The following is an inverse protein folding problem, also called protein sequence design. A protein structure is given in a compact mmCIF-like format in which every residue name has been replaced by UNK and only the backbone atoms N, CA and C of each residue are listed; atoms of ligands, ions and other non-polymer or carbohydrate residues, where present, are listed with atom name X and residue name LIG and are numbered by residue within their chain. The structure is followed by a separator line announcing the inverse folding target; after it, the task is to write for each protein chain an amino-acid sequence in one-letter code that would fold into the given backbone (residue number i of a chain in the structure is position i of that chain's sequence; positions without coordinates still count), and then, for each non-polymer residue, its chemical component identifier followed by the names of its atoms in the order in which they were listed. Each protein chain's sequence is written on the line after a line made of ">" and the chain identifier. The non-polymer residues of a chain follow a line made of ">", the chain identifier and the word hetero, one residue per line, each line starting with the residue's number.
data_IF_969866533490
#
_entry.id   IF_969866533490
#
_cell.length_a   1.000
_cell.length_b   1.000
_cell.length_c   1.000
_cell.angle_alpha   90.00
_cell.angle_beta   90.00
_cell.angle_gamma   90.00
#
_symmetry.space_group_name_H-M   'P 1'
#
loop_
_entity.id
_entity.type
_entity.pdbx_description
1 polymer ?
#
# COMPACT_ATOMS: atom_id res chain seq x y z
N UNK A 1 14.30 -6.69 16.16
CA UNK A 1 12.97 -6.19 15.18
C UNK A 1 12.96 -4.91 15.10
N UNK A 2 12.76 -4.88 13.78
CA UNK A 2 13.14 -3.53 13.05
C UNK A 2 11.49 -2.98 13.30
N UNK A 3 11.39 -2.04 13.56
CA UNK A 3 9.91 -1.13 14.10
C UNK A 3 9.03 -1.01 12.79
N UNK A 4 9.46 -0.98 11.64
CA UNK A 4 9.17 -0.75 10.15
C UNK A 4 8.61 -2.12 9.91
N UNK A 5 9.32 -3.71 10.38
CA UNK A 5 8.78 -4.75 10.04
C UNK A 5 7.63 -5.13 11.12
N UNK A 6 6.79 -4.48 11.87
CA UNK A 6 6.02 -4.60 12.56
C UNK A 6 4.92 -4.10 12.14
N UNK A 7 5.01 -2.33 11.66
CA UNK A 7 4.01 -1.87 11.38
C UNK A 7 3.85 -2.59 9.16
N UNK A 8 4.89 -3.12 9.18
CA UNK A 8 4.71 -3.92 7.94
C UNK A 8 2.84 -4.94 8.09
N UNK A 9 2.40 -5.63 8.91
CA UNK A 9 1.60 -6.04 9.58
C UNK A 9 0.14 -5.26 9.37
N UNK A 10 0.09 -4.29 8.80
CA UNK A 10 -1.16 -3.33 8.99
C UNK A 10 -1.23 -3.39 7.34
N UNK A 11 -0.22 -4.12 6.55
CA UNK A 11 0.18 -3.76 4.74
C UNK A 11 -0.81 -5.33 3.92
N UNK A 12 -0.73 -6.61 5.11
CA UNK A 12 -0.64 -7.60 4.87
C UNK A 12 -1.71 -8.23 3.77
N UNK A 13 -2.89 -7.54 4.17
CA UNK A 13 -4.19 -7.52 3.41
C UNK A 13 -4.01 -6.84 2.14
N UNK A 14 -3.22 -5.61 2.38
CA UNK A 14 -3.11 -4.78 0.87
C UNK A 14 -2.36 -5.65 -0.28
N UNK A 15 -1.20 -6.36 0.51
CA UNK A 15 -0.20 -6.84 0.03
C UNK A 15 -0.67 -8.09 -1.23
N UNK A 16 -1.74 -9.06 -0.49
CA UNK A 16 -2.56 -9.88 -0.73
C UNK A 16 -3.61 -9.37 -1.66
N UNK A 17 -4.33 -8.69 -1.84
CA UNK A 17 -5.13 -7.80 -2.58
C UNK A 17 -4.65 -7.54 -3.90
N UNK A 18 -3.33 -7.01 -3.53
CA UNK A 18 -2.51 -6.28 -4.53
C UNK A 18 -2.41 -7.55 -5.85
N UNK A 19 -1.82 -8.23 -5.18
CA UNK A 19 -1.64 -9.96 -5.79
C UNK A 19 -2.55 -10.55 -6.62
N UNK A 20 -3.85 -10.71 -6.14
CA UNK A 20 -5.33 -11.09 -6.79
C UNK A 20 -4.98 -9.95 -7.67
N UNK A 21 -5.05 -8.67 -7.62
CA UNK A 21 -5.58 -7.28 -8.87
C UNK A 21 -4.84 -8.04 -9.94
N UNK A 22 -3.28 -8.38 -9.65
CA UNK A 22 -2.40 -8.50 -10.91
C UNK A 22 -2.07 -9.90 -11.25
N UNK A 23 -2.57 -10.78 -10.65
CA UNK A 23 -2.21 -12.12 -10.85
C UNK A 23 -3.58 -13.32 -10.79
N UNK A 24 -4.20 -13.04 -10.03
CA UNK A 24 -5.43 -13.65 -9.63
C UNK A 24 -5.39 -14.49 -8.49
N UNK A 25 -6.52 -14.56 -7.74
CA UNK A 25 -6.97 -15.49 -6.81
C UNK A 25 -5.53 -16.54 -6.39
N UNK A 26 -4.91 -17.47 -6.84
CA UNK A 26 -3.90 -18.26 -6.40
C UNK A 26 -2.77 -18.03 -5.99
N UNK A 27 -2.27 -16.48 -7.00
CA UNK A 27 -1.49 -15.75 -6.55
C UNK A 27 -1.64 -15.08 -5.11
N UNK A 28 -3.11 -14.54 -4.48
CA UNK A 28 -3.18 -13.75 -3.25
C UNK A 28 -3.12 -14.64 -2.10
N UNK A 29 -3.29 -16.57 -2.32
CA UNK A 29 -3.45 -17.18 -1.57
C UNK A 29 -1.74 -17.35 -1.24
N UNK A 30 -1.23 -17.50 -2.10
CA UNK A 30 0.62 -17.72 -2.24
C UNK A 30 1.09 -16.48 -1.51
N UNK A 31 0.49 -15.48 -1.53
CA UNK A 31 1.35 -14.14 -0.94
C UNK A 31 0.48 -14.23 0.55
N UNK A 32 -0.33 -14.37 0.80
CA UNK A 32 -1.18 -14.64 2.02
C UNK A 32 -0.01 -15.48 2.98
N UNK A 33 -0.11 -17.16 2.46
CA UNK A 33 0.69 -18.18 3.09
C UNK A 33 1.77 -17.16 3.36
N UNK A 34 2.68 -17.18 2.55
CA UNK A 34 3.78 -16.77 3.00
C UNK A 34 4.14 -15.20 3.71
N UNK A 35 3.08 -14.43 3.42
CA UNK A 35 3.03 -13.46 5.02
C UNK A 35 2.71 -14.23 6.16
N UNK A 36 1.70 -15.28 6.40
CA UNK A 36 1.62 -15.65 7.58
C UNK A 36 2.61 -16.63 8.30
N UNK A 37 3.45 -17.41 7.66
CA UNK A 37 4.38 -18.00 7.41
C UNK A 37 5.78 -17.35 8.03
N UNK A 38 5.74 -16.29 7.08
CA UNK A 38 7.25 -15.14 6.87
C UNK A 38 7.94 -15.94 6.16
N UNK A 39 8.68 -17.34 6.07
CA UNK A 39 9.24 -17.79 5.40
C UNK A 39 8.69 -18.92 4.31
N UNK A 40 8.91 -19.28 3.44
CA UNK A 40 8.36 -20.63 2.97
C UNK A 40 9.26 -21.28 1.82
N UNK A 41 9.31 -22.41 1.78
CA UNK A 41 9.88 -23.12 0.48
C UNK A 41 8.65 -22.65 -0.48
N UNK A 42 8.91 -23.39 -1.52
CA UNK A 42 8.35 -23.23 -3.03
C UNK A 42 7.37 -24.23 -3.31
N UNK A 43 7.62 -25.61 -2.95
CA UNK A 43 7.24 -26.51 -2.44
C UNK A 43 6.28 -26.30 -1.29
N UNK A 44 6.46 -26.32 -0.48
CA UNK A 44 5.57 -26.20 0.55
C UNK A 44 4.51 -25.16 0.50
N UNK A 45 5.10 -23.41 -0.23
CA UNK A 45 3.99 -22.74 -0.50
C UNK A 45 2.76 -23.59 -1.28
N UNK A 46 3.07 -24.03 -2.06
CA UNK A 46 2.36 -24.67 -3.52
C UNK A 46 1.88 -25.61 -2.64
N UNK A 47 2.26 -26.65 -1.95
CA UNK A 47 1.25 -27.72 -1.68
C UNK A 47 -0.06 -27.62 -0.38
N UNK A 48 0.39 -26.11 0.63
CA UNK A 48 -0.58 -25.49 1.31
C UNK A 48 -1.70 -24.49 -0.14
N UNK A 49 -1.45 -24.09 -0.66
CA UNK A 49 -2.06 -23.19 -1.19
C UNK A 49 -3.27 -24.34 -2.18
N UNK A 50 -2.68 -25.14 -2.92
CA UNK A 50 -3.59 -26.43 -3.28
C UNK A 50 -4.29 -27.35 -2.75
N UNK A 51 -4.23 -27.17 -1.33
CA UNK A 51 -4.91 -28.13 0.08
C UNK A 51 -5.99 -26.57 -0.02
N UNK A 52 -5.66 -25.80 0.49
CA UNK A 52 -6.57 -24.60 0.46
C UNK A 52 -7.75 -24.03 -0.46
N UNK A 53 -6.98 -24.16 -1.71
CA UNK A 53 -8.05 -23.99 -3.36
C UNK A 53 -8.95 -25.34 -3.23
N UNK A 54 -8.41 -26.78 -2.66
CA UNK A 54 -9.24 -27.76 -3.37
C UNK A 54 -10.28 -27.78 -2.10
N UNK A 55 -10.29 -27.29 -0.98
CA UNK A 55 -11.05 -27.17 0.55
C UNK A 55 -12.37 -26.21 0.00
N UNK A 56 -11.73 -25.13 -1.32
CA UNK A 56 -12.79 -24.32 -2.14
C UNK A 56 -13.55 -24.89 -3.24
N UNK A 57 -12.97 -25.64 -3.71
CA UNK A 57 -13.44 -26.40 -5.42
C UNK A 57 -15.30 -26.92 -4.54
N UNK A 58 -15.31 -27.64 -3.69
CA UNK A 58 -16.49 -27.61 -2.83
C UNK A 58 -17.76 -26.38 -2.69
N UNK A 59 -17.00 -25.33 -2.83
CA UNK A 59 -17.33 -24.33 -3.16
C UNK A 59 -17.95 -23.45 -4.20
N UNK A 60 -16.87 -23.26 -5.16
CA UNK A 60 -16.84 -22.75 -6.03
C UNK A 60 -17.15 -23.27 -7.41
N UNK A 61 -16.59 -24.81 -7.68
CA UNK A 61 -16.67 -25.80 -8.58
C UNK A 61 -15.44 -24.94 -9.72
N UNK A 62 -14.15 -24.52 -9.62
CA UNK A 62 -13.46 -24.52 -10.28
C UNK A 62 -11.96 -25.00 -10.15
N UNK A 63 -11.47 -25.78 -11.73
CA UNK A 63 -10.08 -26.36 -11.01
C UNK A 63 -9.17 -25.83 -10.99
N UNK A 64 -8.61 -25.59 -10.08
CA UNK A 64 -6.75 -25.41 -10.05
C UNK A 64 -5.93 -26.09 -10.22
N UNK A 65 -5.58 -26.02 -11.25
CA UNK A 65 -3.92 -27.00 -11.70
C UNK A 65 -2.88 -26.50 -10.41
N UNK A 66 -2.26 -27.89 -9.89
CA UNK A 66 -0.93 -27.75 -9.46
C UNK A 66 -0.17 -26.60 -10.13
N UNK A 67 -0.20 -26.50 -12.05
CA UNK A 67 0.71 -26.84 -12.98
C UNK A 67 0.30 -24.78 -12.89
N UNK A 68 -0.83 -24.51 -12.37
CA UNK A 68 -1.17 -22.82 -12.44
C UNK A 68 -0.48 -22.27 -11.34
N UNK A 69 -0.92 -23.00 -10.32
CA UNK A 69 -0.35 -22.48 -8.94
C UNK A 69 1.24 -22.15 -9.21
N UNK A 70 2.19 -23.33 -9.45
CA UNK A 70 3.08 -22.93 -9.86
C UNK A 70 4.00 -21.74 -10.99
N UNK A 71 3.12 -21.95 -12.11
CA UNK A 71 3.23 -21.04 -12.73
C UNK A 71 3.43 -19.45 -12.48
N UNK A 72 1.97 -19.27 -11.37
CA UNK A 72 1.87 -17.95 -10.81
C UNK A 72 3.13 -17.76 -9.85
N UNK A 73 3.33 -18.76 -9.10
CA UNK A 73 4.64 -18.67 -8.08
C UNK A 73 6.06 -17.65 -8.60
N UNK A 74 6.41 -18.75 -10.02
CA UNK A 74 7.01 -18.28 -10.94
C UNK A 74 6.90 -16.50 -11.47
N UNK A 75 5.93 -15.92 -11.84
CA UNK A 75 5.41 -15.26 -12.38
C UNK A 75 5.63 -13.60 -10.97
N UNK A 76 5.23 -14.32 -10.03
CA UNK A 76 5.66 -13.47 -8.76
C UNK A 76 7.23 -13.41 -8.64
N UNK A 77 7.81 -13.89 -8.50
CA UNK A 77 9.25 -14.31 -8.77
C UNK A 77 9.82 -13.08 -10.07
N UNK A 78 9.52 -13.48 -10.96
CA UNK A 78 10.42 -12.79 -12.36
C UNK A 78 9.62 -11.45 -12.16
N UNK A 79 8.35 -10.82 -11.62
CA UNK A 79 8.34 -9.69 -11.58
C UNK A 79 9.04 -9.08 -10.03
N UNK A 80 9.44 -9.71 -9.40
CA UNK A 80 10.00 -9.57 -8.31
C UNK A 80 9.21 -9.07 -6.85
N UNK A 81 8.69 -9.40 -6.82
CA UNK A 81 7.66 -9.75 -5.30
C UNK A 81 7.94 -10.60 -4.46
N UNK A 82 8.55 -11.76 -5.20
CA UNK A 82 9.46 -12.63 -4.04
C UNK A 82 10.83 -12.45 -4.23
N UNK A 83 11.80 -12.71 -3.20
CA UNK A 83 13.13 -12.58 -2.89
C UNK A 83 13.43 -13.51 -2.18
N UNK A 84 14.37 -14.47 -2.67
CA UNK A 84 15.27 -15.55 -1.54
C UNK A 84 15.85 -15.23 -0.03
N UNK A 85 15.29 -15.73 0.78
CA UNK A 85 16.06 -15.18 1.50
C UNK A 85 17.42 -15.26 2.11
N UNK A 86 18.25 -14.62 2.62
CA UNK A 86 19.64 -14.45 2.95
C UNK A 86 19.73 -16.00 3.60
N UNK A 87 20.78 -16.84 2.78
CA UNK A 87 21.26 -18.23 3.13
C UNK A 87 23.10 -17.93 3.81
N UNK A 88 23.61 -18.86 4.85
CA UNK A 88 25.15 -18.50 5.21
C UNK A 88 26.25 -19.00 3.65
N UNK A 89 27.17 -18.31 4.28
CA UNK A 89 28.00 -18.50 2.81
C UNK A 89 29.10 -18.92 2.94
N UNK A 90 29.05 -19.55 4.37
CA UNK A 90 30.13 -20.45 4.93
C UNK A 90 29.91 -21.25 6.21
N UNK A 91 29.75 -22.43 5.98
CA UNK A 91 29.84 -23.94 7.07
C UNK A 91 30.48 -23.64 8.01
N UNK A 92 31.51 -22.19 8.22
CA UNK A 92 32.49 -22.29 9.26
C UNK A 92 31.58 -21.91 10.99
N UNK A 93 31.22 -22.98 11.63
CA UNK A 93 31.19 -22.87 13.05
C UNK A 93 31.17 -21.55 13.84
N UNK A 94 31.08 -20.71 13.02
CA UNK A 94 30.65 -19.16 13.90
C UNK A 94 29.16 -19.06 14.63
N UNK A 95 28.70 -19.38 15.98
CA UNK A 95 27.31 -19.03 16.87
C UNK A 95 26.14 -18.32 16.35
N UNK A 96 26.78 -17.19 15.60
CA UNK A 96 25.98 -16.41 14.31
C UNK A 96 26.76 -16.57 13.11
N UNK A 97 25.76 -17.04 12.28
CA UNK A 97 26.30 -17.30 10.70
C UNK A 97 25.84 -15.72 9.80
N UNK A 98 26.81 -15.28 9.20
CA UNK A 98 26.44 -13.96 8.25
C UNK A 98 25.80 -14.70 7.51
N UNK A 99 24.77 -14.50 7.29
CA UNK A 99 23.47 -14.55 6.03
C UNK A 99 23.65 -13.62 4.80
N UNK A 100 23.75 -13.93 3.84
CA UNK A 100 23.95 -12.75 2.76
C UNK A 100 23.65 -13.31 1.22
N UNK A 101 23.36 -12.80 0.60
CA UNK A 101 23.14 -13.21 -0.48
C UNK A 101 23.78 -12.32 -1.70
N UNK A 102 23.79 -13.04 -2.89
CA UNK A 102 24.32 -12.26 -4.24
C UNK A 102 23.22 -11.44 -5.36
N UNK A 103 23.09 -10.46 -5.41
CA UNK A 103 21.73 -9.88 -6.17
C UNK A 103 21.67 -10.69 -7.50
N UNK A 104 22.20 -11.64 -7.90
CA UNK A 104 22.34 -12.62 -9.17
C UNK A 104 21.34 -13.21 -9.04
N UNK A 105 21.31 -14.12 -7.51
CA UNK A 105 20.42 -14.92 -7.08
C UNK A 105 19.53 -14.78 -5.98
N UNK A 106 19.00 -13.61 -6.14
CA UNK A 106 17.61 -13.11 -5.34
C UNK A 106 16.45 -13.77 -6.39
N UNK A 107 16.85 -13.94 -7.22
CA UNK A 107 15.37 -13.90 -8.10
C UNK A 107 15.36 -15.12 -9.26
N UNK A 108 16.45 -15.94 -8.76
CA UNK A 108 16.75 -17.78 -9.28
C UNK A 108 15.46 -18.38 -8.99
N UNK A 109 14.66 -18.82 -9.98
CA UNK A 109 13.52 -19.49 -10.04
C UNK A 109 14.40 -21.02 -9.99
N UNK A 110 14.17 -22.05 -8.87
CA UNK A 110 15.03 -23.14 -8.48
C UNK A 110 13.66 -24.69 -9.77
N UNK A 111 14.60 -24.90 -10.23
CA UNK A 111 13.77 -25.56 -10.87
C UNK A 111 13.47 -27.45 -10.41
N UNK A 112 12.28 -27.15 -10.10
CA UNK A 112 11.13 -28.03 -9.33
C UNK A 112 10.95 -29.47 -10.64
N UNK A 113 11.13 -30.30 -10.24
CA UNK A 113 9.99 -31.46 -10.79
C UNK A 113 8.70 -31.71 -10.16
N UNK A 114 7.68 -31.58 -11.59
CA UNK A 114 6.04 -31.40 -10.79
C UNK A 114 5.60 -32.65 -10.59
N UNK A 115 6.36 -34.11 -11.40
CA UNK A 115 5.65 -35.15 -11.05
C UNK A 115 6.06 -35.29 -9.43
N UNK A 116 6.89 -34.76 -8.49
CA UNK A 116 6.90 -35.14 -7.19
C UNK A 116 6.33 -34.42 -6.46
N UNK A 117 5.02 -33.65 -6.63
CA UNK A 117 4.16 -32.80 -6.30
C UNK A 117 2.50 -33.38 -6.51
N UNK A 118 2.12 -33.81 -7.61
CA UNK A 118 1.52 -34.67 -7.57
C UNK A 118 1.13 -35.84 -7.59
N UNK A 119 2.78 -36.90 -6.86
CA UNK A 119 2.32 -37.67 -6.16
C UNK A 119 1.85 -38.14 -4.39
N UNK A 120 1.94 -36.24 -4.12
CA UNK A 120 1.28 -36.50 -2.75
C UNK A 120 -0.57 -36.31 -2.54
N UNK A 121 -0.81 -35.76 -3.95
CA UNK A 121 -2.42 -35.89 -3.71
C UNK A 121 -3.67 -37.05 -4.26
N UNK A 122 -2.50 -38.13 -4.82
CA UNK A 122 -3.30 -39.53 -4.71
C UNK A 122 -3.40 -40.05 -2.91
N UNK A 123 -4.14 -39.80 -2.43
CA UNK A 123 -4.92 -40.60 -0.85
C UNK A 123 -4.13 -41.79 -0.50
N UNK A 124 -3.21 -42.38 -1.06
CA UNK A 124 -3.43 -44.02 -1.04
C UNK A 124 -2.26 -43.94 0.11
N UNK A 125 -1.47 -43.23 0.43
CA UNK A 125 -0.20 -43.06 1.63
C UNK A 125 -0.26 -42.25 2.66
N UNK A 126 -1.24 -42.07 2.95
CA UNK A 126 -1.34 -41.16 4.41
C UNK A 126 -0.55 -41.98 5.58
N UNK A 127 -0.02 -42.97 5.52
CA UNK A 127 0.19 -44.05 6.72
C UNK A 127 2.16 -43.65 6.70
N UNK A 128 2.87 -43.25 6.09
CA UNK A 128 3.96 -42.56 6.07
C UNK A 128 4.49 -41.24 5.38
N UNK A 129 4.39 -40.56 6.31
CA UNK A 129 4.64 -39.32 5.95
C UNK A 129 6.40 -39.20 6.73
N UNK A 130 7.22 -39.93 5.45
CA UNK A 130 8.28 -39.90 4.99
C UNK A 130 8.73 -38.58 4.62
N UNK A 131 9.56 -37.95 5.21
CA UNK A 131 9.88 -36.51 4.63
C UNK A 131 10.40 -36.83 3.43
N UNK A 132 9.90 -36.32 2.24
CA UNK A 132 10.11 -36.16 0.84
C UNK A 132 10.97 -35.08 0.86
N UNK A 133 12.68 -34.92 0.50
CA UNK A 133 13.53 -34.11 0.18
C UNK A 133 12.94 -33.78 -0.61
N UNK A 134 12.25 -32.24 -0.80
CA UNK A 134 11.87 -31.67 -1.86
C UNK A 134 13.41 -31.07 -2.55
N UNK A 135 13.34 -30.50 -3.53
CA UNK A 135 14.76 -30.19 -4.52
C UNK A 135 14.87 -28.98 -4.09
N UNK A 136 13.71 -28.25 -3.04
CA UNK A 136 13.88 -26.96 -2.86
C UNK A 136 14.64 -26.47 -1.08
N UNK A 137 14.91 -27.66 -0.27
CA UNK A 137 14.12 -27.99 0.66
C UNK A 137 15.03 -26.64 1.62
N UNK A 138 16.29 -26.15 0.36
CA UNK A 138 17.38 -25.22 1.80
C UNK A 138 16.79 -23.92 0.78
N UNK A 139 15.48 -23.92 0.20
CA UNK A 139 15.22 -22.29 -0.71
C UNK A 139 14.42 -21.93 -0.07
N UNK A 140 14.62 -20.85 0.85
CA UNK A 140 13.04 -19.88 1.30
C UNK A 140 12.95 -18.96 0.54
N UNK A 141 11.35 -18.46 0.32
CA UNK A 141 11.40 -17.30 0.29
C UNK A 141 10.41 -16.58 0.93
N UNK A 142 10.58 -15.06 0.84
CA UNK A 142 10.35 -14.34 1.63
C UNK A 142 9.25 -12.88 0.44
N UNK A 143 8.59 -12.28 1.05
CA UNK A 143 8.02 -11.07 0.35
C UNK A 143 8.91 -10.03 0.07
N UNK A 144 9.11 -9.22 -1.16
CA UNK A 144 9.96 -7.69 -1.73
C UNK A 144 8.78 -6.86 -0.93
N UNK A 145 8.83 -6.10 0.50
CA UNK A 145 8.54 -5.31 0.50
C UNK A 145 8.64 -4.23 -0.43
N UNK A 146 9.74 -4.02 -0.66
CA UNK A 146 10.02 -2.83 -1.42
C UNK A 146 9.54 -2.78 -2.92
N UNK A 147 9.41 -3.65 -3.64
CA UNK A 147 7.88 -3.94 -4.72
C UNK A 147 7.14 -3.26 -4.21
N UNK A 148 6.25 -4.18 -3.52
CA UNK A 148 4.83 -3.44 -2.94
C UNK A 148 4.83 -2.44 -3.03
N UNK A 149 6.25 -1.48 -2.00
CA UNK A 149 5.76 0.22 -2.22
C UNK A 149 6.00 0.38 -2.87
N UNK A 150 7.27 0.19 -4.38
CA UNK A 150 7.07 0.69 -5.41
C UNK A 150 5.66 0.68 -5.94
N UNK A 151 4.94 -0.37 -6.05
CA UNK A 151 3.61 -0.41 -6.66
C UNK A 151 2.80 0.28 -6.37
N UNK A 152 2.57 0.63 -4.66
CA UNK A 152 1.95 1.62 -4.33
C UNK A 152 2.09 3.13 -4.28
N UNK A 153 3.10 3.37 -4.79
CA UNK A 153 3.85 4.70 -4.96
C UNK A 153 3.21 4.89 -6.63
N UNK A 154 3.60 3.98 -7.52
CA UNK A 154 3.29 4.53 -8.71
C UNK A 154 1.66 4.45 -9.19
N UNK A 155 1.26 3.47 -8.19
CA UNK A 155 -0.64 3.71 -7.96
C UNK A 155 -1.21 4.75 -7.55
N UNK A 156 -0.59 5.63 -6.44
CA UNK A 156 -0.92 6.61 -5.83
C UNK A 156 -0.93 7.96 -7.05
N UNK A 157 0.52 7.92 -8.07
CA UNK A 157 0.94 8.74 -8.86
C UNK A 157 0.08 8.92 -9.93
N UNK A 158 -0.25 7.84 -10.22
CA UNK A 158 -1.70 7.58 -11.38
C UNK A 158 -2.65 7.76 -11.22
N UNK A 159 -3.24 7.65 -10.01
CA UNK A 159 -4.42 8.79 -9.19
C UNK A 159 -4.20 9.76 -9.40
N UNK A 160 -3.41 10.51 -8.89
CA UNK A 160 -3.27 11.96 -8.82
C UNK A 160 -2.97 12.39 -10.40
N UNK A 161 -2.66 11.67 -11.19
CA UNK A 161 -2.29 12.16 -12.61
C UNK A 161 -4.21 12.59 -12.97
N UNK A 162 -4.54 10.97 -13.14
CA UNK A 162 -6.16 10.72 -13.24
C UNK A 162 -6.88 11.71 -12.73
N UNK A 163 -6.93 12.11 -11.22
CA UNK A 163 -7.38 13.02 -10.57
C UNK A 163 -7.01 15.03 -11.46
N UNK A 164 -5.85 15.06 -11.78
CA UNK A 164 -5.83 16.69 -12.29
C UNK A 164 -5.88 16.58 -13.93
N UNK A 165 -5.38 15.68 -14.75
CA UNK A 165 -5.58 15.80 -16.19
C UNK A 165 -6.75 14.55 -16.50
N UNK A 166 -6.58 13.74 -16.83
CA UNK A 166 -7.72 13.18 -17.90
C UNK A 166 -7.24 11.57 -17.33
N UNK A 167 -7.86 10.33 -17.79
CA UNK A 167 -7.66 8.96 -17.71
C UNK A 167 -6.52 8.34 -18.41
N UNK A 168 -6.51 9.55 -19.82
CA UNK A 168 -5.79 9.00 -20.75
C UNK A 168 -4.06 9.35 -20.50
N UNK A 169 -4.23 10.16 -19.62
CA UNK A 169 -2.74 11.10 -19.13
C UNK A 169 -2.52 9.84 -17.92
N UNK A 170 -3.05 9.45 -17.46
CA UNK A 170 -2.68 8.43 -16.77
C UNK A 170 -1.94 7.23 -17.01
N UNK A 171 -2.83 6.78 -18.07
CA UNK A 171 -2.37 5.55 -18.79
C UNK A 171 -0.76 5.54 -19.67
N UNK A 172 -0.33 7.22 -20.13
CA UNK A 172 0.71 7.40 -20.49
C UNK A 172 1.65 7.43 -19.28
N UNK A 173 1.56 8.23 -18.05
CA UNK A 173 2.31 7.86 -16.80
C UNK A 173 2.68 6.36 -16.53
N UNK A 174 1.25 5.43 -16.57
CA UNK A 174 1.88 4.38 -16.00
C UNK A 174 2.55 3.37 -17.33
N UNK A 175 2.35 3.34 -18.59
CA UNK A 175 3.10 2.94 -19.80
C UNK A 175 4.70 3.03 -18.97
N UNK A 176 5.18 4.72 -18.83
CA UNK A 176 6.23 5.51 -18.18
C UNK A 176 7.11 4.67 -17.22
N UNK A 177 6.20 4.39 -16.43
CA UNK A 177 6.42 4.19 -15.28
C UNK A 177 6.84 2.08 -15.03
N UNK A 178 5.52 1.78 -15.86
CA UNK A 178 6.26 0.24 -15.92
C UNK A 178 7.44 -0.08 -16.82
N UNK A 179 7.73 0.57 -17.50
CA UNK A 179 8.92 0.37 -18.61
C UNK A 179 10.40 0.69 -17.93
N UNK A 180 9.91 1.70 -16.89
CA UNK A 180 11.15 2.09 -15.77
C UNK A 180 11.40 0.97 -14.66
N UNK A 181 10.44 0.28 -14.37
CA UNK A 181 10.77 -0.75 -13.40
C UNK A 181 11.45 -1.84 -13.69
N UNK A 182 12.08 -2.32 -14.92
CA UNK A 182 12.92 -3.13 -14.95
C UNK A 182 14.38 -3.23 -14.30
N UNK A 183 14.62 -1.73 -13.69
CA UNK A 183 16.22 -1.13 -13.14
C UNK A 183 15.91 -0.73 -11.72
N UNK A 184 15.39 -1.83 -10.79
CA UNK A 184 15.17 -2.13 -8.99
C UNK A 184 15.97 -0.81 -8.60
N UNK A 185 15.73 0.50 -8.82
CA UNK A 185 15.82 1.63 -7.88
C UNK A 185 14.45 2.17 -7.26
N UNK A 186 14.60 1.12 -6.06
CA UNK A 186 13.20 1.73 -4.67
C UNK A 186 12.88 3.41 -4.89
N UNK A 187 13.82 3.73 -4.17
CA UNK A 187 14.30 5.31 -4.29
C UNK A 187 14.88 6.39 -4.60
N UNK A 188 14.42 6.30 -5.97
CA UNK A 188 15.17 7.63 -7.08
C UNK A 188 14.27 8.42 -6.99
N UNK A 189 15.02 9.83 -6.91
CA UNK A 189 14.58 11.38 -7.13
C UNK A 189 13.48 11.40 -8.71
N UNK A 190 14.09 10.39 -9.50
CA UNK A 190 13.36 10.99 -10.78
C UNK A 190 13.30 9.32 -11.31
N UNK A 191 12.39 8.53 -12.04
CA UNK A 191 12.83 7.49 -12.87
C UNK A 191 13.91 7.77 -14.17
N UNK A 192 14.26 6.49 -14.56
CA UNK A 192 15.13 6.29 -15.49
C UNK A 192 13.92 7.16 -16.96
N UNK A 193 15.28 7.49 -17.67
CA UNK A 193 14.39 8.30 -19.26
C UNK A 193 13.72 6.81 -19.88
N UNK A 194 12.52 7.22 -20.50
CA UNK A 194 12.00 6.19 -21.07
C UNK A 194 11.76 6.73 -22.45
N UNK A 195 12.02 6.29 -23.60
CA UNK A 195 12.11 6.76 -25.31
C UNK A 195 10.75 6.69 -25.91
N UNK A 196 10.31 7.45 -26.47
CA UNK A 196 9.18 8.04 -26.98
C UNK A 196 8.47 6.35 -27.51
N UNK A 197 8.95 5.82 -28.36
CA UNK A 197 9.12 4.45 -28.99
C UNK A 197 8.44 3.56 -27.94
N UNK A 198 9.11 3.32 -26.60
CA UNK A 198 8.71 2.21 -25.97
C UNK A 198 7.78 2.85 -25.55
N UNK A 199 6.94 3.57 -25.24
CA UNK A 199 5.99 4.41 -24.88
C UNK A 199 4.82 4.16 -25.60
N UNK A 200 4.71 4.03 -27.00
CA UNK A 200 3.94 4.09 -28.10
C UNK A 200 3.58 2.90 -27.60
N UNK A 201 4.47 2.18 -28.37
CA UNK A 201 4.33 0.09 -27.97
C UNK A 201 4.00 -0.19 -26.67
N UNK A 202 3.88 0.51 -25.64
CA UNK A 202 3.46 -0.16 -24.23
C UNK A 202 2.29 0.39 -24.67
N UNK A 203 1.44 1.68 -24.70
CA UNK A 203 0.47 2.42 -25.03
C UNK A 203 -0.07 1.09 -26.29
N UNK A 204 0.24 1.25 -27.16
CA UNK A 204 -0.79 0.11 -28.28
C UNK A 204 -1.27 -1.08 -27.07
N UNK A 205 -0.80 -1.25 -26.73
CA UNK A 205 -1.36 -2.76 -26.06
C UNK A 205 -2.36 -2.52 -24.85
N UNK A 206 -2.80 -0.82 -24.17
CA UNK A 206 -3.04 -0.92 -22.96
C UNK A 206 -4.22 0.05 -23.76
N UNK A 207 -4.17 0.79 -24.74
CA UNK A 207 -5.51 1.98 -25.04
C UNK A 207 -5.13 2.31 -26.32
N UNK A 208 -6.05 2.64 -27.35
CA UNK A 208 -6.24 3.13 -28.39
C UNK A 208 -6.00 4.17 -28.95
N UNK A 209 -4.99 4.86 -27.99
CA UNK A 209 -4.43 6.32 -28.24
C UNK A 209 -3.84 6.71 -29.08
N UNK A 210 -4.08 7.11 -30.24
CA UNK A 210 -3.67 7.70 -31.59
C UNK A 210 -2.38 8.11 -30.97
N UNK A 211 -0.86 8.21 -31.88
CA UNK A 211 0.31 8.74 -31.89
C UNK A 211 0.43 10.30 -32.04
N UNK A 212 -1.01 11.08 -32.44
CA UNK A 212 -0.97 12.42 -32.55
C UNK A 212 -1.43 13.16 -31.46
N UNK A 213 -2.07 11.95 -30.33
CA UNK A 213 -2.98 12.73 -29.25
C UNK A 213 -1.48 12.70 -28.26
N UNK A 214 -0.81 11.64 -28.69
CA UNK A 214 0.17 11.24 -27.27
C UNK A 214 1.38 12.29 -26.93
N UNK A 215 1.37 13.08 -27.84
CA UNK A 215 2.37 14.09 -28.26
C UNK A 215 1.59 15.32 -27.73
N UNK A 216 0.40 15.54 -27.64
CA UNK A 216 -0.30 16.83 -27.01
C UNK A 216 -0.39 16.64 -25.92
N UNK A 217 -1.12 15.34 -25.25
CA UNK A 217 -0.80 14.90 -23.95
C UNK A 217 0.60 14.69 -23.13
N UNK A 218 1.50 14.64 -23.85
CA UNK A 218 2.92 14.74 -23.13
C UNK A 218 3.71 16.44 -22.86
N UNK A 219 3.09 17.06 -24.18
CA UNK A 219 3.26 18.50 -23.56
C UNK A 219 2.73 18.46 -22.52
N UNK A 220 1.59 18.23 -22.39
CA UNK A 220 0.67 19.23 -21.13
C UNK A 220 1.29 18.36 -19.78
N UNK A 221 1.99 17.18 -20.05
CA UNK A 221 2.37 16.62 -19.11
C UNK A 221 3.46 17.17 -18.46
N UNK A 222 4.49 17.93 -19.44
CA UNK A 222 5.63 18.76 -19.42
C UNK A 222 5.20 19.83 -18.97
N UNK A 223 4.64 20.94 -19.52
CA UNK A 223 4.29 22.17 -18.97
C UNK A 223 2.98 22.35 -18.59
N UNK A 224 1.93 21.53 -17.58
CA UNK A 224 1.17 21.48 -16.89
C UNK A 224 2.44 22.38 -15.57
N UNK A 225 1.48 23.06 -14.77
CA UNK A 225 2.03 23.64 -13.71
C UNK A 225 2.89 22.60 -12.53
N UNK A 226 2.49 21.72 -12.69
CA UNK A 226 2.87 20.44 -11.99
C UNK A 226 3.95 19.81 -12.59
N UNK A 227 4.55 20.29 -13.51
CA UNK A 227 5.27 19.06 -13.75
C UNK A 227 6.05 17.59 -13.70
N UNK A 228 4.70 17.00 -14.03
CA UNK A 228 4.67 15.28 -13.77
C UNK A 228 5.68 14.31 -14.44
N UNK A 229 6.31 15.01 -15.58
CA UNK A 229 6.70 14.48 -16.72
C UNK A 229 7.82 15.61 -16.84
N UNK A 230 9.44 15.03 -17.43
CA UNK A 230 10.27 16.14 -17.49
C UNK A 230 10.88 15.51 -18.58
N UNK A 231 10.89 16.05 -20.21
CA UNK A 231 12.00 15.95 -20.21
C UNK A 231 13.21 16.04 -20.49
N UNK A 232 14.36 14.52 -20.61
CA UNK A 232 15.72 14.65 -19.89
C UNK A 232 16.63 14.52 -21.34
N UNK A 233 15.85 14.68 -22.47
CA UNK A 233 16.70 14.98 -23.60
C UNK A 233 15.87 14.67 -24.98
N UNK A 234 16.28 15.61 -25.90
CA UNK A 234 15.45 15.53 -27.52
C UNK A 234 15.93 14.96 -28.42
N UNK A 235 17.24 14.11 -28.45
CA UNK A 235 16.96 12.81 -29.06
C UNK A 235 15.88 11.96 -29.67
N UNK A 236 16.21 11.71 -30.40
CA UNK A 236 14.69 10.39 -30.84
C UNK A 236 13.50 10.89 -30.45
N UNK A 237 13.32 11.53 -30.55
CA UNK A 237 11.44 12.26 -30.40
C UNK A 237 11.43 12.25 -28.79
N UNK A 238 12.22 12.35 -28.30
CA UNK A 238 12.36 12.65 -26.89
C UNK A 238 12.58 11.79 -26.05
N UNK A 239 12.95 11.69 -24.60
CA UNK A 239 13.61 10.71 -23.72
C UNK A 239 12.65 11.87 -22.63
N UNK A 240 11.82 10.71 -21.71
CA UNK A 240 11.17 10.68 -20.67
C UNK A 240 11.17 10.82 -19.32
N UNK A 241 10.85 11.87 -18.66
CA UNK A 241 11.26 11.20 -17.03
C UNK A 241 10.08 11.63 -16.36
N UNK A 242 9.88 10.98 -15.19
CA UNK A 242 8.84 11.05 -14.23
C UNK A 242 9.14 11.33 -13.00
N UNK A 243 8.99 12.67 -12.46
CA UNK A 243 9.68 12.98 -10.79
C UNK A 243 8.78 12.65 -9.76
N UNK A 244 9.14 10.93 -10.18
CA UNK A 244 8.35 10.70 -8.19
C UNK A 244 8.68 12.02 -7.27
N UNK A 245 9.61 12.14 -6.65
CA UNK A 245 10.03 13.08 -5.65
C UNK A 245 8.90 14.13 -5.56
N UNK A 246 9.13 14.96 -6.54
CA UNK A 246 8.31 16.20 -6.43
C UNK A 246 6.90 16.01 -6.62
N UNK A 247 6.05 14.54 -7.48
CA UNK A 247 4.62 14.32 -7.28
C UNK A 247 4.44 13.70 -6.08
N UNK A 248 4.81 13.32 -5.04
CA UNK A 248 4.97 13.06 -4.15
C UNK A 248 5.16 14.12 -3.39
N UNK A 249 5.44 14.98 -2.89
CA UNK A 249 5.48 16.02 -2.05
C UNK A 249 4.52 16.76 -2.39
N UNK A 250 4.01 17.02 -3.78
CA UNK A 250 2.22 17.92 -3.87
C UNK A 250 1.80 16.70 -3.14
N UNK A 251 1.16 14.98 -3.34
CA UNK A 251 0.35 14.35 -2.71
C UNK A 251 0.59 14.51 -1.23
N UNK A 252 1.84 15.14 -0.70
CA UNK A 252 1.35 14.75 0.79
C UNK A 252 1.17 16.37 1.09
N UNK A 253 1.10 17.32 0.71
CA UNK A 253 1.04 18.82 0.48
C UNK A 253 -1.05 18.63 0.56
N UNK A 254 -1.24 18.39 -0.77
CA UNK A 254 -2.92 17.95 -0.84
C UNK A 254 -3.44 16.89 0.10
N UNK A 255 -2.63 16.29 0.36
CA UNK A 255 -3.66 14.80 1.99
C UNK A 255 -3.36 16.23 2.78
N UNK A 256 -2.24 17.22 3.40
CA UNK A 256 -2.24 18.04 4.72
C UNK A 256 -3.22 19.17 4.83
N UNK A 257 -3.34 19.41 2.88
CA UNK A 257 -4.91 20.53 3.00
C UNK A 257 -5.80 20.00 3.35
N UNK A 258 -6.41 18.46 2.76
CA UNK A 258 -7.30 17.87 2.71
C UNK A 258 -7.57 17.47 4.60
N UNK A 259 -7.04 17.01 5.48
CA UNK A 259 -6.94 17.14 6.69
C UNK A 259 -7.44 18.04 7.38
N UNK A 260 -6.00 19.28 7.00
CA UNK A 260 -6.92 21.01 8.04
C UNK A 260 -8.22 20.99 7.18
N UNK A 261 -8.73 20.70 6.34
CA UNK A 261 -9.66 21.33 5.13
C UNK A 261 -10.92 20.08 6.32
N UNK A 262 -11.24 19.32 6.61
CA UNK A 262 -11.77 18.43 7.37
C UNK A 262 -12.01 18.66 8.36
N UNK A 263 -10.65 19.16 9.44
CA UNK A 263 -10.81 19.47 10.79
C UNK A 263 -11.10 21.13 11.05
N UNK A 264 -10.49 22.18 10.03
CA UNK A 264 -10.90 23.38 10.94
C UNK A 264 -11.86 24.26 9.49
N UNK A 265 -12.10 23.57 8.82
CA UNK A 265 -13.09 24.12 7.50
C UNK A 265 -12.11 24.81 6.60
N UNK A 266 -13.17 24.56 5.32
CA UNK A 266 -12.57 25.05 3.68
C UNK A 266 -11.76 26.74 3.92
N UNK A 267 -11.94 27.91 4.83
CA UNK A 267 -11.57 29.14 5.12
C UNK A 267 -9.39 28.59 5.43
N UNK A 268 -9.80 28.22 6.26
CA UNK A 268 -8.58 27.30 6.99
C UNK A 268 -7.52 26.56 6.04
N UNK A 269 -8.01 25.88 5.02
CA UNK A 269 -6.95 25.31 3.89
C UNK A 269 -6.84 26.08 3.00
N UNK A 270 -7.44 27.32 2.92
CA UNK A 270 -7.36 28.55 2.14
C UNK A 270 -5.88 29.02 2.33
N UNK A 271 -6.05 29.32 4.00
CA UNK A 271 -4.43 30.18 4.60
C UNK A 271 -3.34 28.85 4.27
N UNK A 272 -3.76 28.05 4.52
CA UNK A 272 -2.19 27.00 4.45
C UNK A 272 -1.82 27.00 3.25
N UNK A 273 -2.70 26.72 2.07
CA UNK A 273 -2.65 26.67 0.32
C UNK A 273 -1.58 27.74 -0.28
N UNK A 274 -2.11 29.57 0.26
CA UNK A 274 -1.31 30.59 0.08
C UNK A 274 -0.33 30.46 0.95
N UNK A 275 0.23 29.91 1.81
CA UNK A 275 1.68 29.89 2.84
C UNK A 275 2.37 28.54 2.15
N UNK A 276 1.50 27.67 1.14
CA UNK A 276 2.56 26.86 0.50
C UNK A 276 2.74 27.44 -0.57
N UNK A 277 1.86 28.37 -1.27
CA UNK A 277 2.78 28.56 -2.58
C UNK A 277 3.91 29.88 -2.34
N UNK A 278 3.85 30.27 -1.53
CA UNK A 278 4.66 32.30 -1.04
C UNK A 278 5.61 31.45 0.03
N UNK A 279 5.53 30.57 0.50
CA UNK A 279 6.60 30.08 1.32
C UNK A 279 6.73 30.73 2.76
N UNK A 280 6.87 32.02 3.21
CA UNK A 280 6.75 33.26 3.93
C UNK A 280 5.80 33.87 4.03
N UNK A 281 5.26 34.48 4.62
CA UNK A 281 4.31 35.04 4.68
C UNK A 281 4.04 35.99 6.18
N UNK A 282 3.62 37.16 6.38
CA UNK A 282 3.53 37.97 7.16
C UNK A 282 1.65 37.78 7.39
N UNK A 283 1.17 38.07 8.72
CA UNK A 283 -0.36 37.83 8.88
C UNK A 283 -1.28 38.50 8.01
N UNK A 284 -0.48 40.03 7.86
CA UNK A 284 -1.48 41.06 6.94
C UNK A 284 -1.89 40.51 5.66
N UNK A 285 0.02 40.25 4.56
CA UNK A 285 -0.56 39.36 3.75
C UNK A 285 -1.24 38.47 3.56
N UNK A 286 -1.28 37.59 4.66
CA UNK A 286 -2.14 36.69 4.30
C UNK A 286 -3.69 37.18 4.51
N UNK A 287 -4.12 38.10 4.97
CA UNK A 287 -5.45 38.75 5.23
C UNK A 287 -5.54 38.81 3.68
N UNK A 288 -4.80 40.07 3.52
CA UNK A 288 -5.17 40.58 1.88
C UNK A 288 -5.38 39.30 0.54
N UNK A 289 -4.32 38.61 0.81
CA UNK A 289 -4.39 37.47 -0.01
C UNK A 289 -5.38 36.32 0.13
N UNK A 290 -5.78 36.39 1.00
CA UNK A 290 -7.07 35.01 1.21
C UNK A 290 -8.18 35.60 1.23
N UNK A 291 -8.31 36.94 1.19
CA UNK A 291 -10.01 38.00 1.41
C UNK A 291 -10.83 37.85 2.38
N UNK A 292 -10.20 37.22 3.72
CA UNK A 292 -10.69 36.64 4.76
C UNK A 292 -10.75 38.27 5.81
N UNK A 293 -11.80 38.28 6.79
CA UNK A 293 -11.51 38.87 7.73
C UNK A 293 -10.48 38.79 8.72
N UNK A 294 -9.88 39.77 9.19
CA UNK A 294 -8.72 40.04 9.63
C UNK A 294 -9.34 39.25 11.41
N UNK A 295 -10.58 39.24 11.88
CA UNK A 295 -10.99 38.74 12.76
C UNK A 295 -10.60 37.18 12.97
N UNK A 296 -11.14 36.40 11.56
CA UNK A 296 -11.59 35.20 11.53
C UNK A 296 -10.04 34.98 11.44
N UNK A 297 -8.85 35.64 10.41
CA UNK A 297 -7.88 34.96 9.41
C UNK A 297 -6.65 34.94 10.55
N UNK A 298 -6.94 35.67 12.15
CA UNK A 298 -5.87 35.45 13.08
C UNK A 298 -6.37 34.22 13.86
N UNK A 299 -7.57 33.70 14.63
CA UNK A 299 -8.06 32.93 14.64
C UNK A 299 -7.50 31.32 13.90
N UNK A 300 -7.69 31.35 12.93
CA UNK A 300 -7.44 30.33 12.23
C UNK A 300 -5.63 30.12 12.16
N UNK A 301 -5.37 30.86 11.98
CA UNK A 301 -3.96 31.08 11.84
C UNK A 301 -3.36 30.54 13.69
N UNK A 302 -3.95 31.36 14.76
CA UNK A 302 -3.88 30.99 15.89
C UNK A 302 -3.97 28.89 16.14
N UNK A 303 -4.96 28.65 15.63
CA UNK A 303 -5.21 27.14 15.99
C UNK A 303 -4.01 26.22 14.71
N UNK A 304 -3.95 26.74 13.54
CA UNK A 304 -2.77 26.26 12.80
C UNK A 304 -1.30 26.14 13.58
N UNK A 305 -1.16 27.22 14.34
CA UNK A 305 -0.10 27.15 14.79
C UNK A 305 0.08 26.30 16.41
N UNK A 306 -0.65 26.11 16.48
CA UNK A 306 -1.64 25.55 18.31
C UNK A 306 -1.39 23.92 18.15
N UNK A 307 -1.73 23.75 16.88
CA UNK A 307 -1.54 22.28 16.35
C UNK A 307 -0.28 22.10 15.25
N UNK A 308 0.58 22.59 15.54
CA UNK A 308 1.82 22.69 14.84
C UNK A 308 1.87 22.52 13.05
N UNK A 309 0.58 23.09 12.45
CA UNK A 309 0.75 23.28 11.19
C UNK A 309 2.02 24.37 10.70
N UNK A 310 1.65 25.19 11.47
CA UNK A 310 2.82 26.85 10.94
C UNK A 310 3.38 26.90 12.25
N UNK A 311 4.85 27.38 11.74
CA UNK A 311 6.06 27.38 12.03
C UNK A 311 6.15 29.16 12.38
N UNK A 312 5.74 29.84 13.95
CA UNK A 312 6.05 31.47 13.78
C UNK A 312 7.55 31.46 14.24
N UNK A 313 7.91 31.91 12.94
CA UNK A 313 9.58 33.15 13.47
C UNK A 313 9.51 34.08 13.89
N UNK A 314 9.57 34.60 14.77
CA UNK A 314 10.18 36.00 15.32
C UNK A 314 11.70 36.73 15.07
N UNK A 315 11.53 37.54 14.30
CA UNK A 315 12.54 38.44 13.22
C UNK A 315 12.50 40.20 13.91
N UNK A 316 13.52 40.20 14.77
CA UNK A 316 14.07 41.37 15.85
C UNK A 316 14.45 42.90 14.38
N UNK A 317 13.24 43.39 14.00
CA UNK A 317 13.87 44.69 13.69
C UNK A 317 14.67 45.56 13.53
N UNK A 318 16.28 45.25 13.48
CA UNK A 318 17.12 45.97 14.04
C UNK A 318 18.43 44.91 14.79
N UNK A 319 19.72 45.58 14.83
CA UNK A 319 20.74 45.03 15.90
C UNK A 319 20.34 45.04 17.51
N UNK A 320 18.97 45.92 17.91
CA UNK A 320 18.60 46.23 19.61
C UNK A 320 17.57 45.40 19.61
N UNK A 321 17.62 44.42 20.29
CA UNK A 321 16.41 43.80 21.39
C UNK A 321 15.37 45.33 21.99
N UNK A 322 15.05 46.12 21.60
CA UNK A 322 14.23 47.06 22.05
C UNK A 322 12.97 46.67 21.45
N UNK A 323 12.03 46.47 22.70
CA UNK A 323 10.99 46.29 22.57
C UNK A 323 10.02 46.75 22.40
N UNK A 324 9.47 46.48 20.48
CA UNK A 324 8.22 47.48 20.02
C UNK A 324 8.52 46.91 18.42
N UNK A 325 9.04 46.73 17.64
CA UNK A 325 8.76 45.88 16.52
C UNK A 325 9.13 44.74 16.07
N UNK A 326 8.97 43.73 17.12
CA UNK A 326 8.73 42.18 16.61
C UNK A 326 8.01 41.71 15.06
N UNK A 327 8.99 41.12 14.37
CA UNK A 327 7.48 40.52 13.00
C UNK A 327 7.26 39.05 13.20
N UNK A 328 6.36 38.73 13.38
CA UNK A 328 5.95 37.24 12.73
C UNK A 328 5.78 36.65 11.24
N UNK A 329 6.78 36.02 10.76
CA UNK A 329 6.89 35.46 9.95
C UNK A 329 6.15 34.06 9.86
N UNK A 330 5.21 33.68 9.10
CA UNK A 330 4.61 32.34 9.32
C UNK A 330 5.78 31.46 7.86
N UNK A 331 5.77 30.33 8.37
CA UNK A 331 6.56 29.19 7.51
C UNK A 331 6.47 27.77 7.83
N UNK A 332 5.65 27.10 6.71
CA UNK A 332 5.37 25.76 6.68
C UNK A 332 6.54 24.54 6.64
N UNK A 333 7.06 24.31 7.50
CA UNK A 333 7.79 23.17 7.21
C UNK A 333 7.72 21.77 7.28
N UNK A 334 6.84 20.99 5.95
CA UNK A 334 6.40 20.08 5.79
C UNK A 334 7.27 18.68 6.48
N UNK A 335 8.31 18.77 6.74
CA UNK A 335 8.92 17.48 7.31
C UNK A 335 8.52 17.30 8.38
N UNK A 336 7.58 18.76 9.28
CA UNK A 336 7.42 18.97 10.94
C UNK A 336 6.06 18.52 10.21
N UNK A 337 5.19 18.90 9.82
CA UNK A 337 3.87 18.60 9.68
C UNK A 337 3.67 17.02 9.05
N UNK A 338 4.25 16.52 8.44
CA UNK A 338 4.41 15.02 7.94
C UNK A 338 4.64 14.22 9.35
N UNK A 339 5.77 14.48 10.05
CA UNK A 339 6.04 13.80 11.18
C UNK A 339 4.78 13.96 12.44
N UNK A 340 4.31 14.75 12.24
CA UNK A 340 3.23 15.03 13.34
C UNK A 340 1.77 14.50 12.80
N UNK A 341 1.58 14.65 11.40
CA UNK A 341 0.64 13.76 11.03
C UNK A 341 0.73 12.07 10.96
N UNK A 342 2.10 12.08 10.91
CA UNK A 342 2.03 10.15 10.75
C UNK A 342 2.00 9.95 12.54
N UNK A 343 1.97 10.87 13.31
CA UNK A 343 2.23 10.61 14.85
C UNK A 343 0.69 10.25 15.09
N UNK A 344 0.29 11.27 14.64
CA UNK A 344 -1.61 11.20 14.58
C UNK A 344 -2.57 10.12 14.27
N UNK A 345 -1.95 9.79 12.29
CA UNK A 345 -2.03 8.48 11.83
C UNK A 345 -1.98 7.04 13.03
N UNK A 346 -0.83 6.92 13.66
CA UNK A 346 -0.85 6.04 14.15
C UNK A 346 -1.25 5.83 15.95
N UNK A 347 -1.63 7.07 16.61
CA UNK A 347 -2.36 7.30 17.37
C UNK A 347 -3.63 6.77 17.46
N UNK A 348 -4.66 7.37 16.10
CA UNK A 348 -5.81 6.95 15.48
C UNK A 348 -5.86 5.75 15.47
N UNK A 349 -4.79 4.73 14.74
CA UNK A 349 -4.70 3.34 14.21
C UNK A 349 -4.33 2.76 15.88
N UNK A 350 -4.24 3.09 17.06
CA UNK A 350 -3.78 2.21 18.20
C UNK A 350 -5.56 2.88 18.65
N UNK A 351 -5.85 3.59 18.18
CA UNK A 351 -7.31 4.14 19.12
C UNK A 351 -8.33 2.74 18.35
N UNK A 352 -8.16 2.88 16.88
CA UNK A 352 -9.23 2.14 15.74
C UNK A 352 -9.35 0.61 16.56
N UNK A 353 -7.69 0.02 16.82
CA UNK A 353 -7.30 -1.63 17.42
C UNK A 353 -8.23 -1.47 18.83
N UNK A 354 -8.06 -0.59 19.45
CA UNK A 354 -8.12 -0.66 20.74
C UNK A 354 -10.01 -0.59 21.22
N UNK A 355 -10.78 -0.07 19.89
CA UNK A 355 -12.07 0.06 19.61
C UNK A 355 -12.74 -1.48 19.10
N UNK A 356 -11.80 -1.95 18.25
CA UNK A 356 -11.94 -2.90 17.82
C UNK A 356 -12.38 -3.95 18.84
N UNK A 357 -11.39 -4.19 19.45
CA UNK A 357 -10.64 -5.02 21.01
C UNK A 357 -11.95 -4.95 21.07
N UNK A 358 -12.19 -3.70 22.21
CA UNK A 358 -13.16 -3.67 23.03
C UNK A 358 -14.80 -4.20 22.55
N UNK A 359 -14.96 -3.74 21.45
CA UNK A 359 -16.12 -4.58 20.65
C UNK A 359 -16.17 -5.89 20.70
N UNK A 360 -14.92 -6.70 20.63
CA UNK A 360 -15.30 -8.08 20.53
C UNK A 360 -15.08 -8.56 21.70
N UNK A 361 -14.66 -7.98 22.65
CA UNK A 361 -14.65 -8.54 24.14
C UNK A 361 -15.82 -8.03 24.80
N UNK A 362 -16.55 -7.37 24.82
CA UNK A 362 -17.76 -6.65 25.06
C UNK A 362 -18.87 -8.06 24.52
N UNK A 363 -18.75 -8.40 23.35
CA UNK A 363 -19.79 -9.07 22.37
C UNK A 363 -19.25 -10.69 22.05
N UNK A 364 -18.04 -11.08 22.86
CA UNK A 364 -17.48 -12.42 22.72
C UNK A 364 -18.19 -13.37 22.94
N UNK A 365 -19.37 -13.50 24.05
CA UNK A 365 -20.16 -14.84 24.29
C UNK A 365 -21.32 -14.67 23.43
N UNK A 366 -21.79 -13.96 22.34
CA UNK A 366 -22.73 -13.51 21.26
C UNK A 366 -21.77 -14.36 20.05
N UNK A 367 -20.46 -13.65 19.98
CA UNK A 367 -19.75 -14.48 18.75
C UNK A 367 -19.38 -16.04 18.61
N UNK A 368 -18.56 -16.64 20.07
CA UNK A 368 -18.65 -17.49 20.21
C UNK A 368 -20.35 -18.37 20.05
N UNK A 369 -21.47 -18.24 20.30
CA UNK A 369 -22.61 -18.71 20.05
C UNK A 369 -22.83 -18.77 18.31
N UNK A 370 -22.81 -18.06 17.57
CA UNK A 370 -22.51 -17.70 16.76
C UNK A 370 -22.09 -18.51 15.80
N UNK A 371 -20.61 -18.48 16.19
CA UNK A 371 -19.77 -19.69 15.65
C UNK A 371 -19.92 -20.67 15.80
N UNK A 372 -20.32 -21.59 17.11
CA UNK A 372 -20.90 -22.98 17.21
C UNK A 372 -22.07 -23.45 16.41
N UNK A 373 -23.04 -22.31 16.03
CA UNK A 373 -24.23 -22.46 15.28
C UNK A 373 -23.70 -22.89 14.10
N UNK A 374 -23.03 -21.39 13.24
CA UNK A 374 -22.32 -21.83 12.03
C UNK A 374 -21.47 -22.64 11.55
N UNK A 375 -20.93 -23.44 13.02
CA UNK A 375 -20.28 -24.39 12.56
C UNK A 375 -21.06 -25.91 12.44
N UNK A 376 -22.12 -25.90 13.48
CA UNK A 376 -23.11 -26.71 13.37
C UNK A 376 -23.87 -26.97 12.40
N UNK A 377 -24.23 -25.50 11.57
CA UNK A 377 -24.74 -25.61 10.44
C UNK A 377 -24.07 -25.62 9.62
N UNK A 378 -22.29 -25.55 9.41
CA UNK A 378 -21.41 -26.48 7.96
C UNK A 378 -21.64 -28.12 7.96
N UNK A 379 -21.83 -28.08 9.63
CA UNK A 379 -21.78 -29.52 9.36
C UNK A 379 -22.60 -30.35 8.82
N UNK A 380 -23.70 -30.04 9.21
CA UNK A 380 -25.01 -29.95 8.57
C UNK A 380 -25.36 -30.13 6.79
N UNK A 381 -24.77 -29.01 6.21
CA UNK A 381 -24.82 -28.51 5.06
C UNK A 381 -23.87 -29.73 4.32
N UNK A 382 -22.64 -30.48 4.82
CA UNK A 382 -21.64 -31.42 4.55
C UNK A 382 -22.83 -32.80 4.39
N UNK A 383 -22.83 -32.98 5.61
CA UNK A 383 -23.75 -33.97 5.72
C UNK A 383 -25.30 -34.24 4.72
N UNK A 384 -25.63 -33.61 4.44
CA UNK A 384 -26.90 -33.25 3.08
C UNK A 384 -27.74 -33.57 4.38
N UNK A 385 -28.45 -32.50 4.79
CA UNK A 385 -29.08 -32.87 5.88
C UNK A 385 -30.76 -31.66 5.00
N UNK A 386 -31.82 -31.86 5.42
CA UNK A 386 -32.75 -31.28 5.08
C UNK A 386 -33.04 -29.77 5.35
N UNK A 387 -33.34 -29.08 4.78
CA UNK A 387 -33.23 -27.59 4.77
C UNK A 387 -34.33 -26.97 5.82
N UNK A 388 -35.30 -27.79 6.57
CA UNK A 388 -35.87 -27.53 7.90
C UNK A 388 -34.83 -27.72 9.01
N UNK A 389 -34.16 -28.63 9.27
CA UNK A 389 -32.95 -28.79 10.05
C UNK A 389 -32.03 -27.94 9.79
N UNK A 390 -31.84 -27.01 9.16
CA UNK A 390 -31.05 -26.22 8.98
C UNK A 390 -31.65 -24.33 9.65
N UNK A 391 -32.82 -24.14 9.26
CA UNK A 391 -33.65 -23.52 9.59
C UNK A 391 -34.04 -23.44 10.87
N UNK A 392 -34.38 -24.96 11.93
CA UNK A 392 -35.08 -24.48 13.29
C UNK A 392 -33.00 -24.28 13.92
N UNK A 393 -32.38 -24.73 13.19
CA UNK A 393 -30.81 -24.32 13.97
C UNK A 393 -30.45 -22.87 13.77
N UNK A 394 -30.87 -22.42 12.90
CA UNK A 394 -31.14 -20.57 12.29
C UNK A 394 -31.69 -20.35 13.57
N UNK A 395 -32.79 -20.83 13.50
CA UNK A 395 -34.35 -19.93 15.01
C UNK A 395 -33.80 -20.13 16.62
N UNK A 396 -32.49 -21.01 16.58
CA UNK A 396 -31.32 -20.92 18.12
C UNK A 396 -31.00 -19.27 18.08
N UNK A 397 -30.81 -18.47 16.57
CA UNK A 397 -30.42 -17.14 17.12
C UNK A 397 -32.18 -16.48 17.08
N UNK A 398 -31.90 -15.81 18.29
CA UNK A 398 -32.98 -14.61 18.38
C UNK A 398 -33.04 -13.65 17.46
N UNK A 399 -34.08 -13.55 16.96
CA UNK A 399 -34.48 -11.85 16.02
C UNK A 399 -33.26 -10.52 16.55
N UNK A 400 -33.46 -10.67 17.89
CA UNK A 400 -32.67 -8.93 18.63
C UNK A 400 -31.15 -9.94 18.56
N UNK A 401 -31.08 -10.65 18.92
CA UNK A 401 -29.77 -11.24 18.71
C UNK A 401 -28.90 -10.75 17.40
N UNK A 402 -29.62 -11.44 16.26
CA UNK A 402 -29.24 -11.45 15.05
C UNK A 402 -28.75 -10.17 14.74
N UNK A 403 -30.07 -9.07 14.93
CA UNK A 403 -29.78 -7.38 15.13
C UNK A 403 -28.67 -6.64 15.11
N UNK A 404 -28.03 -7.16 16.78
CA UNK A 404 -26.91 -7.14 17.41
C UNK A 404 -25.65 -7.96 16.19
N UNK A 405 -25.55 -8.67 16.27
CA UNK A 405 -24.64 -9.50 15.18
C UNK A 405 -24.41 -8.58 14.07
N UNK A 406 -25.73 -8.21 13.28
CA UNK A 406 -24.97 -7.86 11.97
C UNK A 406 -24.34 -6.29 12.36
N UNK A 407 -25.22 -5.58 13.57
CA UNK A 407 -24.27 -4.50 14.14
C UNK A 407 -23.27 -4.43 13.89
N UNK A 408 -22.99 -5.12 14.77
CA UNK A 408 -21.19 -5.49 15.31
C UNK A 408 -20.57 -5.94 14.13
N UNK A 409 -21.05 -6.96 13.11
CA UNK A 409 -20.65 -7.12 12.10
C UNK A 409 -20.60 -5.49 10.86
N UNK A 410 -20.93 -4.63 10.73
CA UNK A 410 -21.13 -3.34 10.28
C UNK A 410 -20.23 -2.22 10.78
N UNK A 411 -20.46 -2.29 12.36
CA UNK A 411 -19.12 -1.61 12.61
C UNK A 411 -17.63 -2.00 12.60
N UNK A 412 -17.73 -3.43 12.55
CA UNK A 412 -16.03 -4.11 12.17
C UNK A 412 -15.83 -3.53 11.37
N UNK A 413 -16.52 -4.03 9.86
CA UNK A 413 -16.34 -3.49 8.35
C UNK A 413 -16.09 -1.99 8.46
N UNK A 414 -16.43 -1.19 9.11
CA UNK A 414 -16.17 0.30 9.39
C UNK A 414 -15.10 0.52 9.54
N UNK A 415 -14.63 0.00 10.81
CA UNK A 415 -12.91 -0.27 11.33
C UNK A 415 -12.22 -0.60 10.31
N UNK A 416 -12.59 -1.74 9.91
CA UNK A 416 -11.50 -2.36 9.23
C UNK A 416 -11.23 -1.77 7.95
N UNK A 417 -12.00 -0.91 6.94
CA UNK A 417 -12.20 -0.17 6.07
C UNK A 417 -11.34 1.33 6.33
N UNK A 418 -12.10 1.55 7.10
CA UNK A 418 -10.93 3.01 8.15
C UNK A 418 -9.38 2.74 8.37
N UNK A 419 -9.04 1.54 8.72
CA UNK A 419 -7.82 0.83 9.42
C UNK A 419 -6.74 1.25 7.72
N UNK A 420 -7.62 0.59 6.99
CA UNK A 420 -6.92 0.08 5.31
C UNK A 420 -6.69 1.80 4.96
N UNK A 421 -7.68 2.97 5.08
CA UNK A 421 -7.34 4.17 4.44
C UNK A 421 -6.53 4.88 5.42
N UNK A 422 -5.75 4.77 6.74
CA UNK A 422 -5.30 4.88 7.06
C UNK A 422 -3.98 4.26 7.05
N UNK A 423 -3.62 2.97 6.78
CA UNK A 423 -2.42 2.61 6.61
C UNK A 423 -2.24 2.96 4.84
N UNK A 424 -3.07 3.31 4.16
CA UNK A 424 -2.66 3.99 2.78
C UNK A 424 -1.50 5.26 2.95
N UNK A 425 -2.29 6.20 4.20
CA UNK A 425 -2.18 7.46 4.13
C UNK A 425 -0.49 7.19 4.66
N UNK A 426 -0.14 6.71 5.94
CA UNK A 426 1.21 6.24 6.33
C UNK A 426 1.97 5.83 5.55
N UNK A 427 1.74 5.23 4.53
CA UNK A 427 2.38 4.66 3.32
C UNK A 427 3.28 5.17 2.68
N UNK A 428 2.53 6.08 2.38
CA UNK A 428 2.51 7.85 1.43
C UNK A 428 3.28 8.66 1.92
N UNK A 429 2.77 9.12 3.63
CA UNK A 429 3.71 10.09 4.17
C UNK A 429 5.33 9.35 4.45
N UNK A 430 5.23 7.94 4.74
CA UNK A 430 6.60 7.27 5.35
C UNK A 430 7.68 7.61 3.60
N UNK A 431 7.07 7.17 2.82
CA UNK A 431 7.42 6.79 1.43
C UNK A 431 8.57 8.32 1.02
N UNK A 432 7.57 9.28 1.58
CA UNK A 432 8.02 10.78 1.18
C UNK A 432 9.12 11.36 2.47
N UNK A 433 9.07 11.12 3.22
CA UNK A 433 10.11 11.11 4.53
C UNK A 433 11.20 10.45 4.27
N UNK A 434 11.28 8.95 3.65
CA UNK A 434 12.34 8.24 3.11
C UNK A 434 13.25 8.95 1.68
N UNK A 435 12.52 9.41 0.84
CA UNK A 435 13.01 10.83 -0.17
C UNK A 435 13.52 12.19 0.40
N UNK A 436 12.91 12.18 1.71
CA UNK A 436 13.22 13.80 2.17
C UNK A 436 14.76 13.36 2.76
N UNK A 437 15.15 12.12 3.41
CA UNK A 437 16.20 11.53 4.01
C UNK A 437 17.75 11.50 2.93
N UNK A 438 17.08 11.90 1.24
CA UNK A 438 18.16 11.11 0.69
C UNK A 438 18.56 12.45 -0.13
N UNK A 439 17.66 13.37 -0.38
CA UNK A 439 17.99 15.01 -0.79
C UNK A 439 19.20 15.43 0.73
#
# INVERSE_FOLDING_TARGET
>A
MEQESVLRLLHYERYAYCSQLLFGDPADLLVEEILNHGKLTMSEAILKVVERLQDAKDTTGVDYSTEEVCQKFRLLIENHYLIRCPYPQSIEDKKIPNLSITENEMFVIPKINMALLEMNSSEEQAAKRQKTEFPDTEIYWRINFNRFQQYFRDEAIISACASHFDEKSADVVKSILSESDLKLITLSLTTNPVQYYDIVKRLSAISTVKSTELNGLLVNLCEGTRNFVSKADDRGNGMYVVNTARILQRIVEEIAASVIRDGFGSKCARIFRILLDKKVLEPKQIEELAMLHPKDTKEFIFKLIEENYVLSHELPKGSDFSHGQIFYLLRIDMNQVCRMLLERCYQALFNLITCSEAQYQENKRLLEKKQRIDAIVASLRINGADEEQIEEVQQIISQPEEAVITKVAHVTQKIDSSQIQLAEMISILSTWLDYTKIK
#
